data_IF_190136899254
#
_entry.id   IF_190136899254
#
_cell.length_a   1.000
_cell.length_b   1.000
_cell.length_c   1.000
_cell.angle_alpha   90.00
_cell.angle_beta   90.00
_cell.angle_gamma   90.00
#
_symmetry.space_group_name_H-M   'P 1'
#
loop_
_entity.id
_entity.type
_entity.pdbx_description
1 polymer ?
#
# COMPACT_ATOMS: atom_id res chain seq x y z
N UNK A 1 11.59 0.52 17.75
CA UNK A 1 10.54 -0.42 16.42
C UNK A 1 9.45 0.48 16.28
N UNK A 2 8.77 0.34 15.26
CA UNK A 2 7.81 1.43 14.95
C UNK A 2 6.63 0.45 15.39
N UNK A 3 5.18 1.33 15.56
CA UNK A 3 4.17 0.69 16.00
C UNK A 3 3.78 -0.17 15.04
N UNK A 4 3.77 0.10 13.69
CA UNK A 4 3.45 -1.04 12.67
C UNK A 4 4.50 -1.70 12.84
N UNK A 5 5.40 -2.42 12.76
CA UNK A 5 6.40 -3.58 13.01
C UNK A 5 5.64 -4.13 14.52
N UNK A 6 5.52 -3.57 15.21
CA UNK A 6 4.66 -4.27 16.47
C UNK A 6 3.79 -5.02 16.46
N UNK A 7 2.80 -4.44 15.84
CA UNK A 7 1.56 -4.74 15.58
C UNK A 7 1.48 -5.70 14.13
N UNK A 8 2.28 -5.99 13.47
CA UNK A 8 2.72 -6.67 12.24
C UNK A 8 3.29 -8.00 12.96
N UNK A 9 4.39 -7.95 13.83
CA UNK A 9 4.96 -9.22 14.65
C UNK A 9 3.65 -9.60 15.32
N UNK A 10 2.72 -9.15 15.86
CA UNK A 10 1.83 -9.61 16.90
C UNK A 10 0.81 -10.49 15.95
N UNK A 11 0.67 -9.82 14.91
CA UNK A 11 -0.26 -11.03 14.23
C UNK A 11 0.65 -12.52 13.84
N UNK A 12 1.74 -11.94 13.17
CA UNK A 12 2.80 -13.04 12.81
C UNK A 12 2.63 -14.44 14.10
N UNK A 13 2.59 -13.78 15.35
CA UNK A 13 2.76 -14.45 16.65
C UNK A 13 1.63 -15.07 17.20
N UNK A 14 0.45 -14.58 16.83
CA UNK A 14 -0.80 -15.55 17.31
C UNK A 14 -1.53 -16.70 16.55
N UNK A 15 -0.60 -16.91 15.55
CA UNK A 15 -1.08 -17.70 14.15
C UNK A 15 -2.17 -18.14 13.67
N UNK A 16 -3.37 -16.90 14.16
CA UNK A 16 -4.06 -16.15 13.43
C UNK A 16 -4.41 -15.97 12.25
N UNK A 17 -4.92 -15.93 11.61
CA UNK A 17 -5.05 -15.82 9.90
C UNK A 17 -5.20 -14.36 9.99
N UNK A 18 -4.29 -13.56 9.32
CA UNK A 18 -4.36 -12.37 8.92
C UNK A 18 -5.51 -11.83 7.76
N UNK A 19 -6.11 -10.87 7.66
CA UNK A 19 -7.27 -10.94 6.45
C UNK A 19 -6.59 -9.33 6.26
N UNK A 20 -6.19 -9.68 4.80
CA UNK A 20 -6.00 -8.55 4.12
C UNK A 20 -6.72 -8.43 2.77
N UNK A 21 -7.31 -7.11 2.49
CA UNK A 21 -8.04 -6.79 1.74
C UNK A 21 -7.77 -5.57 0.62
N UNK A 22 -8.24 -5.61 -0.49
CA UNK A 22 -7.80 -4.11 -1.15
C UNK A 22 -9.14 -3.26 -0.48
N UNK A 23 -8.92 -2.08 -1.16
CA UNK A 23 -9.55 -1.03 -1.30
C UNK A 23 -9.09 0.48 -1.46
N UNK A 24 -10.16 1.30 -1.68
CA UNK A 24 -9.56 2.78 -2.84
C UNK A 24 -10.62 3.43 -2.86
N UNK A 25 -11.65 3.64 -1.76
CA UNK A 25 -12.31 4.52 -1.20
C UNK A 25 -13.12 4.80 0.18
N UNK A 26 -13.46 6.24 0.65
CA UNK A 26 -13.36 6.49 1.81
C UNK A 26 -14.45 5.89 2.29
N UNK A 27 -15.64 5.14 1.56
CA UNK A 27 -17.05 4.52 2.48
C UNK A 27 -16.37 3.05 2.86
N UNK A 28 -15.72 2.57 1.87
CA UNK A 28 -15.38 1.03 2.37
C UNK A 28 -14.57 0.99 3.25
N UNK A 29 -13.33 1.99 3.43
CA UNK A 29 -12.30 2.00 4.69
C UNK A 29 -13.02 2.64 5.65
N UNK A 30 -14.02 2.97 5.71
CA UNK A 30 -15.34 2.93 7.05
C UNK A 30 -15.64 1.63 7.69
N UNK A 31 -15.94 0.77 6.45
CA UNK A 31 -16.77 0.05 7.20
C UNK A 31 -15.27 -1.16 7.02
N UNK A 32 -14.29 -1.31 6.61
CA UNK A 32 -12.91 -2.28 6.98
C UNK A 32 -12.53 -1.89 8.31
N UNK A 33 -12.36 -0.70 8.65
CA UNK A 33 -12.06 -0.53 10.05
C UNK A 33 -12.62 -0.85 11.37
N UNK A 34 -14.18 -0.51 11.22
CA UNK A 34 -14.84 -0.95 11.83
C UNK A 34 -15.01 -3.08 11.99
N UNK A 35 -14.96 -3.39 11.11
CA UNK A 35 -15.32 -4.60 10.97
C UNK A 35 -13.80 -5.72 11.44
N UNK A 36 -12.71 -4.62 11.29
CA UNK A 36 -11.42 -5.17 12.63
C UNK A 36 -10.70 -5.93 11.19
N UNK A 37 -10.43 -5.62 10.02
CA UNK A 37 -9.64 -6.11 8.96
C UNK A 37 -8.28 -5.48 9.63
N UNK A 38 -7.20 -6.53 8.94
CA UNK A 38 -5.77 -6.23 9.42
C UNK A 38 -5.23 -5.43 8.91
N UNK A 39 -5.29 -5.74 7.64
CA UNK A 39 -4.26 -5.00 6.32
C UNK A 39 -5.18 -4.03 5.51
N UNK A 40 -5.15 -3.25 4.99
CA UNK A 40 -5.96 -2.60 3.81
C UNK A 40 -4.88 -2.24 2.96
N UNK A 41 -5.29 -2.65 1.44
CA UNK A 41 -4.05 -2.71 0.17
C UNK A 41 -4.57 -1.54 -0.52
N UNK A 42 -3.71 -0.05 -1.37
CA UNK A 42 -4.32 0.64 -2.15
C UNK A 42 -3.53 0.41 -3.04
N UNK A 43 -4.05 -0.70 -4.12
CA UNK A 43 -3.10 -2.09 -4.54
C UNK A 43 -3.04 -0.94 -6.32
N UNK A 44 -2.44 -1.08 -7.08
CA UNK A 44 -1.96 -0.82 -8.31
C UNK A 44 -2.96 -1.51 -9.16
N UNK A 45 -3.68 -2.43 -8.93
CA UNK A 45 -5.44 -3.44 -9.36
C UNK A 45 -6.20 -2.37 -9.97
N UNK A 46 -6.28 -1.18 -8.93
CA UNK A 46 -7.44 0.38 -9.45
C UNK A 46 -7.58 0.52 -10.99
N UNK A 47 -6.28 0.22 -11.70
CA UNK A 47 -6.50 -0.11 -12.98
C UNK A 47 -7.15 -0.53 -13.92
N UNK A 48 -7.68 -2.31 -13.42
CA UNK A 48 -8.25 -3.08 -13.92
C UNK A 48 -9.57 -2.44 -13.10
N UNK A 49 -9.60 -2.77 -11.60
CA UNK A 49 -11.02 -2.73 -10.90
C UNK A 49 -11.89 -1.44 -10.80
N UNK A 50 -11.32 -0.16 -10.89
CA UNK A 50 -11.71 1.43 -10.70
C UNK A 50 -11.70 2.01 -12.06
N UNK A 51 -10.15 2.11 -12.69
CA UNK A 51 -10.54 2.35 -14.28
C UNK A 51 -11.27 1.70 -15.56
N UNK A 52 -11.16 0.10 -15.12
CA UNK A 52 -11.61 -0.67 -16.02
C UNK A 52 -10.53 -0.84 -17.13
N UNK A 53 -8.85 -0.91 -17.30
CA UNK A 53 -8.76 -1.30 -17.78
C UNK A 53 -8.27 -2.64 -17.77
N UNK A 54 -7.74 -3.21 -18.81
CA UNK A 54 -6.81 -4.59 -19.12
C UNK A 54 -5.38 -4.96 -18.04
N UNK A 55 -5.23 -4.42 -17.87
CA UNK A 55 -3.78 -4.45 -16.83
C UNK A 55 -3.41 -3.32 -16.04
N UNK A 56 -2.57 -3.61 -14.85
CA UNK A 56 -1.87 -2.40 -14.36
C UNK A 56 -1.05 -1.06 -14.83
N UNK A 57 -0.88 -1.45 -15.91
CA UNK A 57 0.61 -0.35 -16.14
C UNK A 57 0.34 0.68 -16.98
N UNK A 58 -0.77 1.61 -16.65
CA UNK A 58 -1.53 3.02 -16.91
C UNK A 58 -1.44 3.12 -15.36
N UNK A 59 -1.33 3.18 -14.54
CA UNK A 59 -1.57 3.24 -13.32
C UNK A 59 -0.07 4.02 -12.50
N UNK A 60 -0.23 5.62 -11.91
CA UNK A 60 0.18 6.58 -11.94
C UNK A 60 0.38 6.56 -10.07
N UNK A 61 1.69 6.94 -9.67
CA UNK A 61 1.81 7.49 -8.61
C UNK A 61 0.87 8.12 -7.83
N UNK A 62 0.25 9.48 -8.83
CA UNK A 62 -0.51 10.17 -8.05
C UNK A 62 -2.28 9.65 -8.48
N UNK A 63 -2.11 8.42 -9.18
CA UNK A 63 -3.55 7.73 -9.30
C UNK A 63 -3.69 6.91 -8.00
N UNK A 64 -2.29 6.26 -7.09
CA UNK A 64 -2.14 5.46 -5.78
C UNK A 64 -2.63 6.45 -4.64
N UNK A 65 -2.02 7.88 -4.65
CA UNK A 65 -1.64 8.48 -3.65
C UNK A 65 -3.30 9.34 -3.57
N UNK A 66 -4.08 9.46 -4.72
CA UNK A 66 -5.21 9.76 -4.31
C UNK A 66 -6.50 9.09 -3.69
N UNK A 67 -6.25 7.88 -4.15
CA UNK A 67 -6.59 6.67 -3.20
C UNK A 67 -6.11 5.96 -2.45
N UNK A 68 -5.21 6.69 -1.74
CA UNK A 68 -4.42 6.61 -0.29
C UNK A 68 -5.07 7.43 0.64
N UNK A 69 -5.20 8.81 0.11
CA UNK A 69 -5.50 9.95 0.67
C UNK A 69 -6.99 9.68 1.39
N UNK A 70 -7.74 9.35 0.11
CA UNK A 70 -9.39 8.55 0.85
C UNK A 70 -9.20 7.41 1.98
N UNK A 71 -8.61 6.32 1.58
CA UNK A 71 -8.98 5.51 2.23
C UNK A 71 -7.83 5.41 3.65
N UNK A 72 -6.89 6.18 4.11
CA UNK A 72 -6.26 6.51 4.73
C UNK A 72 -7.15 8.07 5.89
N UNK A 73 -7.95 8.50 5.17
CA UNK A 73 -8.85 9.54 6.30
C UNK A 73 -9.53 8.48 7.55
N UNK A 74 -9.79 7.70 7.22
CA UNK A 74 -10.77 6.86 7.91
C UNK A 74 -10.08 5.56 8.87
N UNK A 75 -8.60 5.28 8.76
CA UNK A 75 -8.31 4.93 9.04
C UNK A 75 -7.66 4.64 10.64
N UNK A 76 -7.73 3.89 11.65
CA UNK A 76 -7.76 3.84 13.26
C UNK A 76 -6.84 2.48 13.26
N UNK A 77 -7.80 1.58 12.78
CA UNK A 77 -7.18 0.09 13.63
C UNK A 77 -6.00 -0.97 12.47
N UNK A 78 -6.64 -0.25 11.46
CA UNK A 78 -5.89 -1.37 9.87
C UNK A 78 -4.58 -1.26 10.12
N UNK A 79 -3.27 -1.84 9.51
CA UNK A 79 -2.23 -1.34 8.75
C UNK A 79 -2.80 -0.96 7.11
N UNK A 80 -2.56 0.52 7.14
CA UNK A 80 -2.03 0.95 5.57
C UNK A 80 -0.98 0.42 4.75
N UNK A 81 -1.38 -0.35 3.71
CA UNK A 81 -0.26 -0.88 2.80
C UNK A 81 -0.45 -0.33 1.42
N UNK A 82 0.62 0.25 0.40
CA UNK A 82 0.02 1.12 -0.20
C UNK A 82 1.20 0.34 -1.70
N UNK A 83 0.58 -0.13 -2.69
CA UNK A 83 1.44 -0.03 -3.90
C UNK A 83 2.72 1.13 -4.95
N UNK A 84 3.67 0.60 -5.29
CA UNK A 84 4.30 1.42 -6.12
C UNK A 84 3.85 1.14 -7.26
N UNK A 85 3.53 2.02 -8.29
CA UNK A 85 2.85 1.25 -9.72
C UNK A 85 4.25 0.77 -10.35
N UNK A 86 4.13 0.30 -11.22
CA UNK A 86 5.41 0.26 -12.75
C UNK A 86 5.80 1.46 -12.64
N UNK A 87 7.09 1.63 -13.11
CA UNK A 87 7.88 2.27 -13.59
C UNK A 87 7.91 3.92 -12.07
N UNK A 88 7.43 3.38 -11.18
CA UNK A 88 7.58 4.26 -9.84
C UNK A 88 8.94 3.74 -9.30
N UNK A 89 9.31 2.86 -9.40
CA UNK A 89 10.97 2.57 -8.58
C UNK A 89 12.09 1.78 -9.18
N UNK A 90 12.06 2.59 -10.79
CA UNK A 90 13.24 2.04 -11.69
C UNK A 90 14.30 2.80 -10.84
N UNK A 91 14.72 3.48 -10.23
CA UNK A 91 16.54 3.65 -9.65
C UNK A 91 15.79 4.34 -8.29
N UNK A 92 17.10 4.19 -7.11
CA UNK A 92 17.06 4.16 -5.83
C UNK A 92 16.38 6.32 -5.46
N UNK A 93 16.93 7.14 -6.00
CA UNK A 93 16.26 8.51 -6.09
C UNK A 93 14.88 8.45 -6.06
N UNK A 94 14.52 8.23 -7.48
CA UNK A 94 12.71 7.63 -7.67
C UNK A 94 12.02 7.20 -6.27
N UNK A 95 12.20 5.70 -6.28
CA UNK A 95 11.84 5.04 -5.43
C UNK A 95 11.69 5.68 -4.23
N UNK A 96 13.00 6.11 -3.19
CA UNK A 96 12.52 6.54 -2.41
C UNK A 96 12.03 7.90 -2.23
N UNK A 97 11.77 8.83 -3.40
CA UNK A 97 11.11 10.10 -3.55
C UNK A 97 9.71 9.49 -2.88
N UNK A 98 8.94 8.36 -3.78
CA UNK A 98 8.10 8.15 -3.75
C UNK A 98 7.31 7.36 -2.74
N UNK A 99 8.46 6.46 -2.27
CA UNK A 99 8.27 5.72 -1.13
C UNK A 99 7.90 6.55 0.66
N UNK A 100 8.51 7.98 0.39
CA UNK A 100 8.50 8.98 1.44
C UNK A 100 7.23 9.77 0.85
N UNK A 101 7.04 10.17 -0.07
CA UNK A 101 5.56 10.47 -0.52
C UNK A 101 4.08 9.68 0.08
N UNK A 102 4.38 8.11 -0.02
CA UNK A 102 3.13 7.49 0.24
C UNK A 102 3.34 7.25 2.33
N UNK A 103 4.06 7.20 2.21
CA UNK A 103 4.59 7.33 4.23
C UNK A 103 3.95 8.84 4.38
N UNK A 104 4.29 10.00 4.04
CA UNK A 104 3.46 11.12 4.26
C UNK A 104 1.92 10.92 4.50
N UNK A 105 1.05 10.60 3.42
CA UNK A 105 0.10 10.02 3.35
C UNK A 105 -0.52 8.80 4.00
N UNK A 106 0.10 8.07 5.52
CA UNK A 106 -0.15 7.74 6.44
C UNK A 106 0.04 6.42 5.99
N UNK A 107 0.21 6.00 5.00
CA UNK A 107 0.80 4.76 4.55
C UNK A 107 1.58 4.23 5.85
N UNK A 108 1.42 2.48 5.80
CA UNK A 108 2.39 2.20 7.17
C UNK A 108 3.48 1.00 6.35
N UNK A 109 3.38 0.75 5.34
CA UNK A 109 4.06 -0.29 4.68
C UNK A 109 3.94 -0.01 3.01
N UNK A 110 4.98 0.03 2.51
CA UNK A 110 4.86 0.14 0.68
C UNK A 110 5.49 -0.90 0.32
N UNK A 111 4.85 -1.39 -0.82
CA UNK A 111 4.89 -2.49 -1.38
C UNK A 111 5.66 -2.63 -2.41
N UNK A 112 6.46 -3.34 -3.02
CA UNK A 112 6.97 -3.09 -4.53
C UNK A 112 6.97 -4.57 -4.74
N UNK A 113 7.32 -4.91 -6.68
CA UNK A 113 7.41 -5.88 -7.16
C UNK A 113 8.82 -6.30 -6.66
N UNK A 114 9.39 -7.57 -6.76
CA UNK A 114 10.52 -7.77 -6.80
C UNK A 114 11.28 -7.87 -8.39
N UNK A 115 12.10 -7.71 -9.07
CA UNK A 115 12.35 -8.25 -10.09
C UNK A 115 13.99 -7.87 -10.26
N UNK A 116 14.71 -8.67 -10.88
CA UNK A 116 16.26 -8.58 -11.30
C UNK A 116 16.92 -7.40 -11.28
N UNK A 117 16.33 -6.69 -12.40
CA UNK A 117 16.11 -5.34 -12.80
C UNK A 117 16.77 -3.69 -11.62
N UNK A 118 15.54 -4.68 -10.61
CA UNK A 118 15.42 -3.29 -9.48
C UNK A 118 16.09 -3.82 -8.37
N UNK A 119 16.77 -4.86 -8.03
CA UNK A 119 17.44 -5.31 -6.82
C UNK A 119 18.12 -4.18 -6.70
N UNK A 120 19.09 -3.91 -7.31
CA UNK A 120 19.68 -2.86 -6.45
C UNK A 120 18.90 -1.63 -5.47
N UNK A 121 18.15 -1.17 -6.34
CA UNK A 121 17.19 -0.26 -5.65
C UNK A 121 16.58 -0.47 -4.35
N UNK A 122 16.27 -1.85 -4.55
CA UNK A 122 15.72 -2.82 -3.39
C UNK A 122 16.40 -2.69 -1.92
N UNK A 123 17.44 -3.07 -2.48
CA UNK A 123 18.44 -3.04 -1.25
C UNK A 123 19.16 -2.34 -0.67
N UNK A 124 18.75 -0.98 -1.13
CA UNK A 124 19.14 0.36 -0.93
C UNK A 124 17.75 1.37 0.00
N UNK A 125 16.48 0.45 -0.27
CA UNK A 125 15.78 1.36 -0.26
C UNK A 125 15.69 1.09 1.78
#
# INVERSE_FOLDING_TARGET
MSNTKRKLNKLLKEGDQIVWVTCYDSSFSIILDKVGVDIVLVGDSLGMVIKGEENTHSVTMNNILYHVSNVAKNKKNFILMADMPKNSYKDFKTASRNAKELLKNKVDIVKIEYRDDNRETLEKL
#
